data_IF_572510820241
#
_entry.id   IF_572510820241
#
_cell.length_a   1.000
_cell.length_b   1.000
_cell.length_c   1.000
_cell.angle_alpha   90.00
_cell.angle_beta   90.00
_cell.angle_gamma   90.00
#
_symmetry.space_group_name_H-M   'P 1'
#
loop_
_entity.id
_entity.type
_entity.pdbx_description
1 polymer ?
#
# COMPACT_ATOMS: atom_id res chain seq x y z
N UNK A 1 2.91 -11.67 2.07
CA UNK A 1 2.97 -11.75 0.78
C UNK A 1 4.87 -11.26 0.83
N UNK A 2 5.04 -12.13 0.14
CA UNK A 2 6.35 -11.91 -0.59
C UNK A 2 6.86 -10.78 -2.11
N UNK A 3 7.10 -9.65 -1.45
CA UNK A 3 7.73 -8.25 -2.69
C UNK A 3 8.20 -9.05 -3.87
N UNK A 4 8.00 -8.56 -5.30
CA UNK A 4 9.19 -8.68 -6.17
C UNK A 4 10.37 -7.72 -6.09
N UNK A 5 10.13 -6.62 -5.15
CA UNK A 5 11.45 -5.69 -4.78
C UNK A 5 12.82 -6.79 -4.59
N UNK A 6 13.66 -7.10 -5.48
CA UNK A 6 14.57 -7.46 -4.98
C UNK A 6 15.43 -7.42 -3.57
N UNK A 7 15.19 -6.42 -3.16
CA UNK A 7 15.66 -6.20 -1.68
C UNK A 7 14.54 -6.12 -0.35
N UNK A 8 13.52 -6.77 -0.92
CA UNK A 8 12.30 -6.99 0.03
C UNK A 8 12.89 -8.24 0.84
N UNK A 9 12.86 -8.61 1.98
CA UNK A 9 13.45 -9.60 2.85
C UNK A 9 15.10 -9.93 2.93
N UNK A 10 15.99 -9.12 2.13
CA UNK A 10 17.03 -9.33 1.67
C UNK A 10 18.09 -8.29 3.05
N UNK A 11 19.53 -8.93 3.74
CA UNK A 11 19.89 -7.98 4.39
C UNK A 11 20.88 -7.19 2.82
N UNK A 12 20.94 -5.94 3.04
CA UNK A 12 21.46 -5.58 1.80
C UNK A 12 23.17 -5.77 2.29
N UNK A 13 23.42 -6.61 2.07
CA UNK A 13 24.74 -7.46 2.29
C UNK A 13 25.35 -6.46 3.25
N UNK A 14 24.88 -6.17 4.79
CA UNK A 14 24.95 -5.45 5.45
C UNK A 14 25.13 -4.34 5.64
N UNK A 15 25.40 -3.56 4.53
CA UNK A 15 25.43 -1.91 4.07
C UNK A 15 24.26 -1.07 4.65
N UNK A 16 23.03 -1.63 5.04
CA UNK A 16 22.19 -1.09 5.61
C UNK A 16 22.50 -0.63 7.53
N UNK A 17 22.32 0.57 7.90
CA UNK A 17 22.48 1.13 9.00
C UNK A 17 22.23 0.17 10.18
N UNK A 18 22.32 -0.43 11.54
CA UNK A 18 21.66 -1.04 12.48
C UNK A 18 20.77 0.00 12.83
N UNK A 19 19.65 -0.27 12.89
CA UNK A 19 18.50 0.98 13.66
C UNK A 19 17.94 0.36 15.24
N UNK A 20 18.70 -1.00 15.88
CA UNK A 20 18.23 -1.07 17.02
C UNK A 20 17.87 -0.47 18.04
N UNK A 21 19.06 0.24 18.24
CA UNK A 21 18.58 1.62 19.06
C UNK A 21 17.58 2.99 19.08
N UNK A 22 17.52 2.84 17.73
CA UNK A 22 16.52 3.91 17.25
C UNK A 22 15.39 3.34 17.15
N UNK A 23 14.73 2.27 17.04
CA UNK A 23 13.62 1.39 17.28
C UNK A 23 13.18 1.34 18.80
N UNK A 24 14.41 0.87 19.60
CA UNK A 24 13.71 0.73 20.93
C UNK A 24 13.66 2.27 21.86
N UNK A 25 14.53 3.40 21.15
CA UNK A 25 13.95 4.72 21.54
C UNK A 25 12.49 4.93 21.22
N UNK A 26 12.16 4.38 20.21
CA UNK A 26 10.88 4.82 19.54
C UNK A 26 9.82 4.11 20.33
N UNK A 27 10.43 2.63 20.58
CA UNK A 27 9.42 1.99 20.84
C UNK A 27 9.15 2.85 22.73
N UNK A 28 9.61 3.11 23.50
CA UNK A 28 10.35 3.45 24.46
C UNK A 28 9.38 4.83 24.69
N UNK A 29 9.67 5.53 23.66
CA UNK A 29 8.50 6.88 23.83
C UNK A 29 7.39 6.71 23.24
N UNK A 30 6.70 5.83 22.40
CA UNK A 30 6.08 6.54 21.65
C UNK A 30 4.81 4.65 22.25
N UNK A 31 5.80 3.51 22.51
CA UNK A 31 4.25 2.66 22.55
C UNK A 31 4.02 2.54 24.21
N UNK A 32 3.04 2.15 24.29
CA UNK A 32 2.11 1.93 25.92
C UNK A 32 2.53 0.47 25.80
N UNK A 33 2.31 0.37 27.28
CA UNK A 33 1.87 -1.36 27.48
C UNK A 33 0.69 -1.88 26.91
N UNK A 34 0.40 -3.10 26.56
CA UNK A 34 -1.06 -3.46 26.35
C UNK A 34 -1.99 -3.58 26.92
N UNK A 35 -2.16 -3.61 28.05
CA UNK A 35 -2.89 -3.05 29.44
C UNK A 35 -3.42 -1.44 29.47
N UNK A 36 -2.43 -0.43 28.65
CA UNK A 36 -3.05 1.17 29.38
C UNK A 36 -3.22 1.25 27.80
N UNK A 37 -3.43 0.91 26.64
CA UNK A 37 -3.58 1.09 25.89
C UNK A 37 -4.95 1.56 25.17
N UNK A 38 -5.64 2.27 24.91
CA UNK A 38 -6.91 2.74 24.63
C UNK A 38 -7.85 2.05 23.85
N UNK A 39 -8.65 1.51 23.83
CA UNK A 39 -9.77 1.08 22.67
C UNK A 39 -9.76 1.49 21.42
N UNK A 40 -9.49 1.35 20.42
CA UNK A 40 -9.09 1.98 18.80
C UNK A 40 -10.68 2.37 19.03
N UNK A 41 -10.91 3.77 18.52
CA UNK A 41 -12.04 3.97 17.87
C UNK A 41 -12.81 3.83 16.49
N UNK A 42 -11.56 3.27 16.01
CA UNK A 42 -11.79 2.91 14.39
C UNK A 42 -12.73 1.86 14.26
N UNK A 43 -13.22 1.31 13.29
CA UNK A 43 -13.91 -0.01 13.37
C UNK A 43 -13.24 -0.73 11.69
N UNK A 44 -12.09 -0.87 11.05
CA UNK A 44 -11.40 -1.18 10.32
C UNK A 44 -11.05 -0.21 8.77
N UNK A 45 -10.99 -0.86 7.91
CA UNK A 45 -10.68 -0.31 6.91
C UNK A 45 -12.03 -0.41 5.66
N UNK A 46 -12.63 0.61 4.54
CA UNK A 46 -13.47 0.36 3.82
C UNK A 46 -12.46 -0.17 2.86
N UNK A 47 -11.36 0.76 2.38
CA UNK A 47 -11.05 0.75 1.35
C UNK A 47 -9.54 1.20 1.39
N UNK A 48 -8.65 1.04 0.71
CA UNK A 48 -7.20 1.44 0.95
C UNK A 48 -6.27 1.32 -0.55
N UNK A 49 -5.89 2.62 -0.88
CA UNK A 49 -5.76 3.10 -2.34
C UNK A 49 -4.10 3.00 -2.19
N UNK A 50 -3.77 2.57 -3.51
CA UNK A 50 -2.18 2.34 -3.84
C UNK A 50 -1.77 2.72 -5.20
N UNK A 51 -0.61 2.96 -5.62
CA UNK A 51 -0.59 3.59 -6.89
C UNK A 51 -0.08 1.96 -8.17
N UNK A 52 -0.63 1.90 -9.19
CA UNK A 52 0.18 1.15 -9.92
C UNK A 52 0.66 1.89 -11.10
N UNK A 53 1.83 1.35 -11.41
CA UNK A 53 2.58 1.57 -12.38
C UNK A 53 2.12 0.95 -13.75
N UNK A 54 1.34 0.16 -13.49
CA UNK A 54 0.92 -0.70 -14.76
C UNK A 54 -0.26 -1.59 -14.63
N UNK A 55 -1.52 -0.65 -14.81
CA UNK A 55 -2.73 -1.40 -14.61
C UNK A 55 -3.23 -3.02 -14.93
N UNK A 56 -2.94 -2.95 -16.53
CA UNK A 56 -3.12 -4.06 -16.38
C UNK A 56 -2.34 -5.48 -15.86
N UNK A 57 -0.84 -5.36 -15.50
CA UNK A 57 0.15 -6.12 -14.74
C UNK A 57 -0.87 -6.32 -13.60
N UNK A 58 -1.20 -5.10 -12.68
CA UNK A 58 -1.44 -5.13 -11.38
C UNK A 58 -2.85 -6.35 -11.39
N UNK A 59 -3.62 -6.08 -12.04
CA UNK A 59 -5.02 -7.22 -12.31
C UNK A 59 -4.38 -8.43 -12.83
N UNK A 60 -3.61 -8.59 -13.53
CA UNK A 60 -3.00 -10.18 -13.59
C UNK A 60 -2.25 -10.38 -12.74
N UNK A 61 -1.83 -10.03 -11.39
CA UNK A 61 -1.28 -10.32 -10.09
C UNK A 61 -2.82 -10.56 -9.29
N UNK A 62 -3.49 -9.35 -8.77
CA UNK A 62 -4.27 -9.20 -7.36
C UNK A 62 -5.34 -10.51 -8.15
N UNK A 63 -5.72 -10.30 -9.67
CA UNK A 63 -7.12 -11.19 -9.94
C UNK A 63 -6.66 -12.37 -10.45
N UNK A 64 -5.42 -12.59 -10.78
CA UNK A 64 -5.15 -13.81 -11.77
C UNK A 64 -4.36 -14.68 -10.64
N UNK A 65 -3.50 -14.17 -10.03
CA UNK A 65 -2.63 -15.13 -8.81
C UNK A 65 -2.92 -15.04 -7.44
N UNK A 66 -4.10 -13.55 -6.75
CA UNK A 66 -4.18 -13.87 -5.55
C UNK A 66 -6.22 -13.92 -5.79
N UNK A 67 -6.99 -14.06 -6.88
CA UNK A 67 -7.86 -14.41 -6.85
C UNK A 67 -8.81 -13.08 -6.12
N UNK A 68 -8.78 -12.03 -6.38
CA UNK A 68 -9.23 -11.36 -5.75
C UNK A 68 -10.41 -10.40 -6.64
N UNK A 69 -11.35 -10.56 -6.91
CA UNK A 69 -12.00 -10.31 -7.93
C UNK A 69 -11.76 -8.77 -8.50
N UNK A 70 -11.66 -8.49 -9.58
CA UNK A 70 -11.26 -7.06 -10.17
C UNK A 70 -13.44 -6.76 -9.98
N UNK A 71 -13.47 -5.31 -9.60
CA UNK A 71 -14.80 -4.98 -9.21
C UNK A 71 -15.38 -3.88 -9.71
N UNK A 72 -14.62 -2.94 -9.76
CA UNK A 72 -14.97 -1.73 -10.53
C UNK A 72 -13.73 -1.12 -11.57
N UNK A 73 -13.76 -0.27 -12.32
CA UNK A 73 -12.62 0.34 -13.34
C UNK A 73 -13.39 1.34 -13.92
N UNK A 74 -12.73 2.22 -13.97
CA UNK A 74 -13.31 3.90 -14.13
C UNK A 74 -12.02 5.12 -14.63
N UNK A 75 -12.43 6.11 -15.21
CA UNK A 75 -11.24 6.92 -14.81
C UNK A 75 -11.43 7.65 -13.73
N UNK A 76 -10.58 8.27 -13.33
CA UNK A 76 -10.32 8.94 -11.73
C UNK A 76 -10.86 10.39 -11.82
N UNK A 77 -12.35 10.62 -10.69
CA UNK A 77 -12.67 12.15 -11.14
C UNK A 77 -11.94 13.11 -11.11
N UNK A 78 -10.52 13.15 -10.09
CA UNK A 78 -9.90 14.21 -9.63
C UNK A 78 -8.79 14.32 -10.42
N UNK A 79 -8.25 13.18 -11.66
CA UNK A 79 -7.01 13.27 -12.49
C UNK A 79 -7.61 12.71 -13.56
N UNK A 80 -7.90 13.46 -14.53
CA UNK A 80 -8.21 13.02 -16.25
C UNK A 80 -7.11 12.36 -16.78
N UNK A 81 -7.05 11.30 -17.34
CA UNK A 81 -6.58 10.34 -17.87
C UNK A 81 -5.80 9.30 -16.81
N UNK A 82 -6.22 9.26 -15.32
CA UNK A 82 -5.47 7.83 -14.79
C UNK A 82 -6.96 7.11 -14.52
N UNK A 83 -6.18 5.97 -14.31
CA UNK A 83 -7.36 4.83 -13.66
C UNK A 83 -7.71 4.59 -12.31
N UNK A 84 -9.02 4.68 -12.22
CA UNK A 84 -9.34 4.34 -10.61
C UNK A 84 -9.96 2.84 -10.47
N UNK A 85 -9.33 1.45 -10.01
CA UNK A 85 -9.98 0.14 -9.94
C UNK A 85 -9.88 -0.34 -8.97
N UNK A 86 -10.71 -1.23 -8.58
CA UNK A 86 -10.63 -1.72 -7.20
C UNK A 86 -10.79 -3.27 -7.32
N UNK A 87 -9.94 -4.01 -6.01
CA UNK A 87 -10.41 -5.27 -5.91
C UNK A 87 -11.01 -5.93 -5.22
N UNK A 88 -12.26 -6.83 -4.86
CA UNK A 88 -12.78 -7.09 -3.42
C UNK A 88 -12.00 -8.32 -2.53
N UNK A 89 -11.49 -7.36 -1.77
CA UNK A 89 -10.86 -8.44 -0.92
C UNK A 89 -11.37 -8.71 0.17
N UNK A 90 -12.35 -9.28 0.41
CA UNK A 90 -13.52 -9.49 1.58
C UNK A 90 -13.66 -8.58 2.35
N UNK A 91 -14.75 -9.22 3.00
CA UNK A 91 -15.72 -8.02 4.47
C UNK A 91 -16.35 -7.28 4.30
N UNK A 92 -16.48 -6.86 2.76
CA UNK A 92 -17.24 -6.08 2.47
C UNK A 92 -15.74 -4.81 2.05
N UNK A 93 -14.67 -4.94 1.93
CA UNK A 93 -13.32 -3.82 1.82
C UNK A 93 -12.79 -4.15 0.59
N UNK A 94 -12.49 -2.82 0.01
CA UNK A 94 -11.51 -3.23 -0.92
C UNK A 94 -10.49 -2.46 -1.19
N UNK A 95 -9.44 -2.80 -2.27
CA UNK A 95 -8.17 -2.78 -2.39
C UNK A 95 -8.22 -1.75 -3.42
N UNK A 96 -7.92 -0.60 -3.49
CA UNK A 96 -8.10 0.22 -4.91
C UNK A 96 -6.48 0.42 -4.94
N UNK A 97 -6.63 0.76 -6.81
CA UNK A 97 -5.67 1.44 -7.11
C UNK A 97 -5.75 2.37 -8.36
N UNK A 98 -4.71 3.16 -8.00
CA UNK A 98 -4.53 4.28 -9.42
C UNK A 98 -3.66 4.58 -10.06
N UNK A 99 -3.47 4.80 -11.43
CA UNK A 99 -2.57 4.95 -12.08
C UNK A 99 -2.24 6.41 -12.63
N UNK A 100 -0.73 6.48 -12.99
CA UNK A 100 -0.81 7.94 -13.51
C UNK A 100 0.43 8.01 -14.65
N UNK A 101 -0.07 7.59 -15.53
CA UNK A 101 0.75 7.19 -16.36
C UNK A 101 1.39 8.52 -17.53
N UNK A 102 2.20 8.47 -18.05
CA UNK A 102 3.37 9.40 -18.44
C UNK A 102 4.46 10.22 -16.94
N UNK A 103 3.65 10.33 -15.30
CA UNK A 103 4.61 10.53 -14.59
C UNK A 103 5.52 9.52 -13.98
N UNK A 104 7.03 10.11 -13.74
CA UNK A 104 7.60 9.13 -13.07
C UNK A 104 7.52 9.21 -11.69
N UNK A 105 8.14 8.87 -10.85
CA UNK A 105 8.16 8.60 -9.22
C UNK A 105 8.26 10.01 -8.86
N UNK A 106 8.70 11.08 -9.06
CA UNK A 106 8.81 12.16 -7.93
C UNK A 106 7.16 13.44 -8.37
N UNK A 107 6.98 12.42 -9.68
CA UNK A 107 5.48 13.51 -9.88
C UNK A 107 4.47 12.66 -9.29
N UNK A 108 4.57 11.45 -9.32
CA UNK A 108 4.02 10.55 -8.09
C UNK A 108 3.78 11.31 -7.10
N UNK A 109 5.11 11.32 -5.73
CA UNK A 109 4.91 12.03 -4.84
C UNK A 109 4.03 13.78 -5.20
N UNK A 110 4.33 14.45 -5.88
CA UNK A 110 3.74 15.75 -6.21
C UNK A 110 1.76 15.67 -6.12
N UNK A 111 1.45 14.25 -6.90
CA UNK A 111 0.40 13.86 -6.72
C UNK A 111 -0.25 13.62 -5.98
N UNK A 112 0.32 12.74 -4.71
CA UNK A 112 0.20 12.63 -3.64
C UNK A 112 0.57 13.42 -2.52
N UNK A 113 0.83 14.36 -2.62
CA UNK A 113 0.87 15.38 -2.14
C UNK A 113 1.85 15.19 -0.72
#
# INVERSE_FOLDING_TARGET
MASNDPHFGTAHDGEHPDRDDEWAAMRAKHMLPADQRPVSSARGVHHQALISSDVERTIAFYQGVLEFPLTELFQNRDYVGSTHFFFDIGNGNALAFFDFPGLGLEEYAEVLG
#
